data_IF_391924483168
#
_entry.id   IF_391924483168
#
_cell.length_a   1.000
_cell.length_b   1.000
_cell.length_c   1.000
_cell.angle_alpha   90.00
_cell.angle_beta   90.00
_cell.angle_gamma   90.00
#
_symmetry.space_group_name_H-M   'P 1'
#
loop_
_entity.id
_entity.type
_entity.pdbx_description
1 polymer ?
#
# COMPACT_ATOMS: atom_id res chain seq x y z
N UNK A 1 18.71 -5.30 12.00
CA UNK A 1 18.25 -5.22 13.26
C UNK A 1 17.31 -4.07 13.46
N UNK A 2 16.23 -3.79 12.35
CA UNK A 2 15.62 -2.89 12.46
C UNK A 2 13.80 -2.60 12.30
N UNK A 3 13.31 -4.43 12.63
CA UNK A 3 12.05 -4.20 13.20
C UNK A 3 11.39 -4.07 14.57
N UNK A 4 12.33 -3.28 15.08
CA UNK A 4 11.70 -3.26 16.66
C UNK A 4 12.20 -1.62 17.12
N UNK A 5 12.13 -0.70 16.51
CA UNK A 5 11.44 0.76 16.93
C UNK A 5 10.37 0.92 16.77
N UNK A 6 9.86 0.66 18.58
CA UNK A 6 8.35 0.99 19.08
C UNK A 6 7.98 2.54 18.78
N UNK A 7 9.17 3.69 18.65
CA UNK A 7 8.51 4.85 18.59
C UNK A 7 8.12 5.45 17.11
N UNK A 8 7.60 4.37 16.10
CA UNK A 8 7.31 4.50 15.39
C UNK A 8 5.94 5.28 15.07
N UNK A 9 5.59 6.17 14.35
CA UNK A 9 4.18 7.03 14.24
C UNK A 9 3.36 5.85 12.43
N UNK A 10 2.38 5.42 13.26
CA UNK A 10 1.52 4.68 12.17
C UNK A 10 2.54 3.84 11.17
N UNK A 11 3.08 2.93 11.72
CA UNK A 11 3.63 2.39 10.78
C UNK A 11 2.58 0.86 9.81
N UNK A 12 3.09 1.21 8.46
CA UNK A 12 1.91 0.53 7.93
C UNK A 12 1.82 -0.60 7.96
N UNK A 13 2.74 -1.79 8.37
CA UNK A 13 2.75 -3.10 8.50
C UNK A 13 1.41 -3.49 9.64
N UNK A 14 2.18 -2.45 10.56
CA UNK A 14 0.82 -2.87 11.93
C UNK A 14 -0.26 -2.27 11.84
N UNK A 15 -0.76 -1.06 11.12
CA UNK A 15 -2.04 -0.54 11.13
C UNK A 15 -2.87 -1.76 9.81
N UNK A 16 -1.52 -2.52 9.14
CA UNK A 16 -2.59 -3.37 8.04
C UNK A 16 -2.78 -4.22 9.12
N UNK A 17 -1.78 -5.22 9.99
CA UNK A 17 -2.14 -5.90 11.10
C UNK A 17 -3.69 -6.28 11.77
N UNK A 18 -3.43 -4.58 11.99
CA UNK A 18 -4.95 -4.23 12.97
C UNK A 18 -6.21 -3.82 12.18
N UNK A 19 -5.89 -3.64 10.64
CA UNK A 19 -6.63 -2.56 9.85
C UNK A 19 -8.33 -3.52 9.73
N UNK A 20 -8.26 -4.81 9.89
CA UNK A 20 -9.65 -6.02 9.99
C UNK A 20 -10.74 -5.31 10.87
N UNK A 21 -9.58 -5.16 12.41
CA UNK A 21 -10.80 -5.11 13.67
C UNK A 21 -11.34 -3.49 13.92
N UNK A 22 -10.14 -2.62 13.17
CA UNK A 22 -11.51 -1.51 12.27
C UNK A 22 -12.12 -1.04 11.87
N UNK A 23 -11.99 -2.15 10.60
CA UNK A 23 -13.14 -2.24 9.53
C UNK A 23 -14.65 -2.68 10.19
N UNK A 24 -14.51 -3.63 11.47
CA UNK A 24 -15.55 -4.41 11.83
C UNK A 24 -15.64 -3.57 12.70
N UNK A 25 -15.60 -3.01 13.53
CA UNK A 25 -16.02 -1.94 14.53
C UNK A 25 -16.53 -0.75 14.05
N UNK A 26 -15.71 0.07 13.32
CA UNK A 26 -16.54 1.07 12.71
C UNK A 26 -15.49 1.68 11.73
N UNK A 27 -16.32 1.29 10.38
CA UNK A 27 -15.58 1.31 9.08
C UNK A 27 -15.11 2.99 8.81
N UNK A 28 -15.93 4.31 9.23
CA UNK A 28 -15.10 5.56 9.02
C UNK A 28 -14.09 6.35 9.48
N UNK A 29 -13.43 4.64 10.80
CA UNK A 29 -11.80 4.97 11.01
C UNK A 29 -11.00 4.80 10.24
N UNK A 30 -11.00 3.79 9.14
CA UNK A 30 -9.86 3.74 8.44
C UNK A 30 -9.54 4.96 7.41
N UNK A 31 -10.88 5.89 7.25
CA UNK A 31 -10.12 7.45 6.61
C UNK A 31 -9.25 8.33 6.97
N UNK A 32 -9.24 7.75 8.31
CA UNK A 32 -8.48 9.51 9.33
C UNK A 32 -7.30 8.34 9.74
N UNK A 33 -7.15 7.05 9.53
CA UNK A 33 -6.22 5.80 9.96
C UNK A 33 -4.92 6.36 8.94
N UNK A 34 -5.78 6.58 7.53
CA UNK A 34 -4.90 6.02 6.24
C UNK A 34 -4.66 7.85 5.36
N UNK A 35 -4.96 8.58 6.43
CA UNK A 35 -5.27 10.04 5.54
C UNK A 35 -3.61 10.89 6.10
N UNK A 36 -3.06 10.65 7.42
CA UNK A 36 -1.86 10.61 7.45
C UNK A 36 -0.70 10.34 6.59
N UNK A 37 -1.08 9.27 6.42
CA UNK A 37 0.14 8.29 5.39
C UNK A 37 -0.50 9.02 4.00
N UNK A 38 -0.98 9.22 3.16
CA UNK A 38 -1.55 9.43 2.00
C UNK A 38 -1.07 11.12 2.26
N UNK A 39 -1.32 11.68 2.73
CA UNK A 39 -1.19 13.31 3.17
C UNK A 39 0.52 13.42 2.86
N UNK A 40 1.50 12.82 3.42
CA UNK A 40 3.08 12.66 3.61
C UNK A 40 3.42 12.09 2.12
N UNK A 41 3.11 11.35 1.46
CA UNK A 41 3.29 10.49 0.66
C UNK A 41 3.27 11.56 -0.72
N UNK A 42 1.50 11.99 -0.42
CA UNK A 42 1.53 12.96 -2.29
C UNK A 42 2.03 14.28 -1.97
N UNK A 43 3.07 14.70 -0.86
CA UNK A 43 3.64 15.53 -1.12
C UNK A 43 4.98 15.80 -2.01
N UNK A 44 5.11 16.84 -2.07
CA UNK A 44 6.41 17.24 -3.46
C UNK A 44 7.80 16.58 -2.73
N UNK A 45 7.74 16.49 -1.27
CA UNK A 45 8.87 15.99 -0.38
C UNK A 45 8.94 14.59 -0.46
N UNK A 46 8.48 13.03 -1.02
CA UNK A 46 8.33 12.29 -1.17
C UNK A 46 8.29 11.94 -2.49
N UNK A 47 9.48 11.55 -2.91
CA UNK A 47 10.09 11.28 -4.47
C UNK A 47 10.31 9.18 -4.76
N UNK A 48 9.69 8.88 -3.62
CA UNK A 48 10.29 7.23 -3.93
C UNK A 48 8.73 6.85 -5.03
N UNK A 49 9.52 5.37 -5.20
CA UNK A 49 8.04 4.90 -5.96
C UNK A 49 7.00 4.12 -5.56
N UNK A 50 7.59 3.39 -4.39
CA UNK A 50 6.80 2.62 -3.28
C UNK A 50 6.72 3.16 -2.20
N UNK A 51 5.53 3.13 -1.22
CA UNK A 51 5.05 3.40 -0.53
C UNK A 51 6.27 3.53 1.22
N UNK A 52 5.46 4.29 1.99
CA UNK A 52 6.54 4.23 2.92
C UNK A 52 6.43 3.50 4.52
N UNK A 53 7.33 3.71 4.94
CA UNK A 53 7.41 2.53 6.09
C UNK A 53 6.11 3.20 7.03
N UNK A 54 6.41 4.42 7.51
CA UNK A 54 5.26 5.16 8.68
C UNK A 54 5.74 6.31 8.47
N UNK A 55 5.33 7.14 9.51
CA UNK A 55 5.44 8.99 10.15
C UNK A 55 6.56 9.41 10.36
N UNK A 56 7.57 8.11 10.49
CA UNK A 56 8.78 8.27 11.40
C UNK A 56 8.67 8.63 13.10
N UNK A 57 9.47 9.28 13.95
CA UNK A 57 9.73 9.64 15.16
C UNK A 57 8.73 10.62 15.57
N UNK A 58 8.54 11.58 14.88
CA UNK A 58 8.62 12.97 14.94
C UNK A 58 7.27 13.84 14.71
N UNK A 59 6.36 13.10 14.85
CA UNK A 59 4.79 13.69 14.09
C UNK A 59 4.50 14.92 14.76
N UNK A 60 4.05 15.88 14.56
CA UNK A 60 3.82 16.53 13.60
C UNK A 60 4.76 16.68 12.43
N UNK A 61 6.13 17.35 12.53
CA UNK A 61 7.19 17.82 11.95
C UNK A 61 8.08 16.47 11.21
N UNK A 62 7.51 15.52 10.09
CA UNK A 62 7.71 14.44 9.82
C UNK A 62 8.62 15.10 8.59
N UNK A 63 10.12 14.49 8.78
CA UNK A 63 11.25 14.96 7.77
C UNK A 63 11.75 13.10 7.12
N UNK A 64 11.10 13.25 6.05
CA UNK A 64 11.12 11.43 5.44
C UNK A 64 12.28 11.30 4.75
N UNK A 65 12.64 10.07 5.23
CA UNK A 65 14.27 9.82 5.01
C UNK A 65 13.82 8.89 3.50
N UNK A 66 14.16 9.35 1.88
CA UNK A 66 14.15 8.94 0.76
C UNK A 66 14.93 7.47 0.08
N UNK A 67 15.51 7.37 1.15
CA UNK A 67 16.68 5.86 1.42
C UNK A 67 15.31 4.77 0.41
N UNK A 68 16.15 3.76 -0.49
CA UNK A 68 15.75 2.68 -0.69
C UNK A 68 14.76 1.95 -0.15
N UNK A 69 13.75 2.06 0.05
CA UNK A 69 12.35 0.62 1.00
C UNK A 69 12.84 -0.42 0.78
N UNK A 70 13.37 -1.26 1.63
CA UNK A 70 13.82 -2.52 1.00
C UNK A 70 11.90 -3.55 1.46
N UNK A 71 11.22 -2.87 1.87
CA UNK A 71 9.64 -3.34 2.45
C UNK A 71 8.93 -2.43 1.13
N UNK A 72 9.51 -1.95 0.22
CA UNK A 72 8.79 -1.61 -0.98
C UNK A 72 7.42 -2.30 -1.35
N UNK A 73 7.30 -3.55 -1.90
CA UNK A 73 6.43 -4.31 -2.00
C UNK A 73 5.70 -4.70 -1.12
N UNK A 74 6.44 -4.90 0.38
CA UNK A 74 5.06 -4.72 1.10
C UNK A 74 4.20 -4.12 1.72
N UNK A 75 4.92 -2.25 1.87
CA UNK A 75 4.04 -1.63 2.24
C UNK A 75 3.26 -0.60 1.06
N UNK A 76 3.87 -0.63 -0.01
CA UNK A 76 2.46 -0.49 -0.99
C UNK A 76 1.19 -1.19 -1.39
N UNK A 77 1.81 -2.76 -1.29
CA UNK A 77 0.91 -3.74 -1.60
C UNK A 77 -0.40 -3.54 -0.05
N UNK A 78 0.23 -3.08 1.27
CA UNK A 78 -1.05 -2.83 2.73
C UNK A 78 -1.19 -1.45 2.13
N UNK A 79 -1.04 -0.79 1.85
CA UNK A 79 -1.40 0.77 1.47
C UNK A 79 -3.13 0.27 0.40
N UNK A 80 -2.55 -0.52 -0.83
CA UNK A 80 -3.97 -0.31 -1.73
C UNK A 80 -4.94 -1.50 -0.83
N UNK A 81 -4.31 -2.54 -0.71
CA UNK A 81 -4.85 -3.21 0.08
C UNK A 81 -6.13 -2.40 1.23
N UNK A 82 -5.67 -2.04 2.35
CA UNK A 82 -6.79 -1.67 3.31
C UNK A 82 -7.30 -0.13 2.40
N UNK A 83 -6.52 0.52 1.58
CA UNK A 83 -7.32 1.50 1.06
C UNK A 83 -8.98 1.08 0.34
N UNK A 84 -8.53 -0.36 -0.26
CA UNK A 84 -9.37 -0.76 -0.95
C UNK A 84 -10.60 -1.42 0.41
N UNK A 85 -9.99 -2.30 1.35
CA UNK A 85 -10.94 -2.40 2.18
C UNK A 85 -12.42 -1.61 2.80
N UNK A 86 -11.39 -0.35 2.98
CA UNK A 86 -12.18 0.96 3.68
C UNK A 86 -12.99 1.55 3.27
N UNK A 87 -12.71 1.76 1.55
CA UNK A 87 -14.00 1.98 0.71
C UNK A 87 -15.07 0.78 0.55
N UNK A 88 -14.59 -0.13 0.48
CA UNK A 88 -16.03 -1.39 0.51
C UNK A 88 -16.59 -1.48 1.88
N UNK A 89 -15.74 -1.33 2.98
CA UNK A 89 -16.30 -1.50 4.35
C UNK A 89 -17.45 -0.06 4.71
N UNK A 90 -16.91 1.08 4.07
CA UNK A 90 -17.73 2.72 4.88
C UNK A 90 -18.45 2.69 3.06
N UNK A 91 -18.69 2.40 2.07
CA UNK A 91 -19.07 2.89 0.82
C UNK A 91 -18.14 4.51 0.53
N UNK A 92 -17.16 4.87 1.04
CA UNK A 92 -16.67 6.14 1.32
C UNK A 92 -15.18 6.23 -0.09
N UNK A 93 -15.56 6.21 -0.74
CA UNK A 93 -14.27 6.12 -2.21
C UNK A 93 -13.58 7.77 -2.33
N UNK A 94 -13.79 8.73 -1.23
CA UNK A 94 -13.35 10.07 -1.40
C UNK A 94 -11.80 9.80 -1.12
N UNK A 95 -11.21 9.09 -0.59
CA UNK A 95 -9.63 8.76 -0.31
C UNK A 95 -9.18 8.09 -1.45
N UNK A 96 -9.48 7.30 -2.42
CA UNK A 96 -9.41 7.02 -3.40
C UNK A 96 -9.01 8.29 -4.66
N UNK A 97 -10.57 8.49 -4.54
CA UNK A 97 -10.46 9.73 -5.70
C UNK A 97 -9.47 11.19 -5.20
N UNK A 98 -9.55 11.60 -4.08
CA UNK A 98 -8.23 12.31 -4.03
C UNK A 98 -6.59 12.00 -4.35
N UNK A 99 -6.62 10.75 -3.65
CA UNK A 99 -4.96 9.91 -4.10
C UNK A 99 -4.86 8.73 -5.35
N UNK A 100 -5.58 9.08 -6.13
CA UNK A 100 -5.84 8.48 -7.29
C UNK A 100 -4.29 8.20 -8.04
N UNK A 101 -3.80 9.22 -8.16
CA UNK A 101 -2.42 8.83 -9.17
C UNK A 101 -1.20 8.75 -8.09
N UNK A 102 -1.52 8.53 -6.81
CA UNK A 102 -0.33 7.98 -5.59
C UNK A 102 -0.70 6.63 -6.01
N UNK A 103 -2.18 6.06 -5.54
CA UNK A 103 -2.12 4.87 -5.29
C UNK A 103 -1.64 3.99 -6.82
N UNK A 104 -2.37 4.71 -8.19
CA UNK A 104 -1.93 4.17 -9.47
C UNK A 104 -0.08 4.21 -9.65
N UNK A 105 0.64 5.10 -8.92
CA UNK A 105 1.91 5.17 -9.37
C UNK A 105 2.38 3.65 -8.39
N UNK A 106 2.37 3.27 -7.17
CA UNK A 106 2.40 1.98 -6.34
C UNK A 106 1.82 1.45 -7.23
N UNK A 107 0.66 0.86 -7.80
CA UNK A 107 0.53 -0.17 -8.42
C UNK A 107 1.42 -0.83 -10.03
N UNK A 108 1.99 0.55 -10.22
CA UNK A 108 2.73 0.17 -11.59
C UNK A 108 4.12 -0.05 -11.04
N UNK A 109 4.55 0.34 -9.88
CA UNK A 109 5.75 -0.06 -9.27
C UNK A 109 5.36 -1.65 -8.60
N UNK A 110 4.37 -1.76 -8.48
CA UNK A 110 4.23 -3.65 -8.03
C UNK A 110 4.33 -4.40 -9.34
N UNK A 111 3.43 -3.73 -10.09
CA UNK A 111 3.48 -4.24 -11.70
C UNK A 111 4.44 -5.20 -12.01
N UNK A 112 5.94 -4.28 -11.85
CA UNK A 112 7.22 -4.55 -12.39
C UNK A 112 7.85 -5.25 -11.60
N UNK A 113 7.69 -5.12 -9.95
CA UNK A 113 8.50 -5.55 -9.04
C UNK A 113 7.80 -7.34 -8.20
N UNK A 114 6.90 -7.37 -8.70
CA UNK A 114 6.15 -8.54 -8.13
C UNK A 114 6.61 -10.30 -8.85
N UNK A 115 7.37 -9.56 -10.01
CA UNK A 115 7.58 -10.51 -10.75
C UNK A 115 8.93 -11.05 -10.97
N UNK A 116 9.90 -10.08 -10.34
CA UNK A 116 11.86 -10.35 -9.86
C UNK A 116 11.57 -9.71 -8.09
N UNK A 117 11.07 -10.53 -6.97
CA UNK A 117 11.49 -10.07 -5.69
C UNK A 117 12.50 -10.13 -5.67
N UNK A 118 13.71 -9.21 -5.33
CA UNK A 118 15.17 -9.60 -5.03
C UNK A 118 15.18 -7.89 -3.77
N UNK A 119 16.29 -8.42 -3.14
CA UNK A 119 16.29 -7.31 -2.07
C UNK A 119 15.25 -6.87 -1.01
N UNK A 120 14.00 -7.85 -1.02
CA UNK A 120 12.62 -7.09 -0.33
C UNK A 120 12.66 -8.11 0.76
N UNK A 121 12.37 -7.50 1.97
CA UNK A 121 11.35 -7.71 3.35
C UNK A 121 10.29 -8.06 3.42
N UNK A 122 9.88 -9.26 3.93
CA UNK A 122 8.32 -8.91 4.19
C UNK A 122 8.29 -9.00 5.69
N UNK A 123 6.95 -8.06 6.10
CA UNK A 123 7.06 -8.11 7.29
C UNK A 123 7.43 -8.51 9.02
N UNK A 124 8.27 -9.59 8.44
CA UNK A 124 8.35 -10.77 9.93
C UNK A 124 9.96 -10.69 9.32
N UNK A 125 10.46 -9.86 8.43
CA UNK A 125 12.11 -9.57 8.27
C UNK A 125 12.70 -10.92 7.32
N UNK A 126 12.10 -11.64 6.96
CA UNK A 126 12.53 -12.65 5.67
C UNK A 126 12.36 -11.85 4.19
N UNK A 127 14.00 -12.43 3.57
CA UNK A 127 14.21 -11.44 2.32
C UNK A 127 14.66 -12.84 1.23
N UNK A 128 13.84 -13.76 1.35
CA UNK A 128 14.43 -14.90 0.05
C UNK A 128 13.73 -14.27 -0.94
N UNK A 129 14.75 -14.61 -2.03
CA UNK A 129 14.23 -14.39 -3.51
C UNK A 129 12.75 -14.62 -4.49
N UNK A 130 12.14 -13.98 -4.95
CA UNK A 130 10.75 -14.25 -5.07
C UNK A 130 9.77 -15.34 -4.19
N UNK A 131 9.53 -14.54 -2.72
CA UNK A 131 8.64 -14.66 -1.80
C UNK A 131 7.59 -15.15 -2.06
N UNK A 132 6.64 -15.89 -2.19
CA UNK A 132 5.16 -16.33 -2.18
C UNK A 132 4.88 -15.39 -1.39
N UNK A 133 4.88 -15.08 -0.67
CA UNK A 133 3.84 -14.34 0.49
C UNK A 133 4.01 -12.98 0.21
N UNK A 134 5.03 -12.27 -0.38
CA UNK A 134 5.06 -11.05 -1.24
C UNK A 134 4.55 -11.21 -2.60
N UNK A 135 4.70 -12.28 -3.27
CA UNK A 135 4.11 -12.30 -4.65
C UNK A 135 2.88 -12.43 -4.39
N UNK A 136 2.02 -12.99 -3.63
CA UNK A 136 0.11 -13.12 -3.42
C UNK A 136 0.01 -11.51 -2.90
N UNK A 137 0.70 -10.78 -1.87
CA UNK A 137 0.18 -9.69 -1.61
C UNK A 137 0.34 -8.52 -3.04
N UNK A 138 0.99 -8.64 -3.60
CA UNK A 138 0.99 -7.67 -4.31
C UNK A 138 0.47 -8.15 -5.46
N UNK A 139 0.11 -9.12 -5.90
CA UNK A 139 -1.11 -9.62 -6.72
C UNK A 139 -2.42 -9.40 -6.34
N UNK A 140 -3.01 -9.43 -5.25
CA UNK A 140 -4.29 -9.47 -4.47
C UNK A 140 -4.10 -7.41 -4.86
N UNK A 141 -3.06 -6.69 -4.49
CA UNK A 141 -2.92 -5.37 -4.54
C UNK A 141 -2.73 -4.92 -6.18
N UNK A 142 -2.58 -5.19 -6.74
CA UNK A 142 -2.73 -4.69 -8.22
C UNK A 142 -4.07 -4.96 -8.46
N UNK A 143 -4.95 -6.07 -8.19
CA UNK A 143 -6.36 -6.19 -8.35
C UNK A 143 -7.14 -5.58 -7.73
N UNK A 144 -7.15 -4.81 -6.41
CA UNK A 144 -7.45 -4.12 -5.30
C UNK A 144 -7.76 -2.54 -6.30
N UNK A 145 -6.47 -2.45 -6.90
CA UNK A 145 -6.25 -1.36 -7.52
C UNK A 145 -7.10 -1.36 -8.56
N UNK A 146 -7.72 -2.14 -9.63
CA UNK A 146 -8.19 -2.50 -10.40
C UNK A 146 -9.77 -2.27 -9.74
N UNK A 147 -10.54 -2.62 -8.99
CA UNK A 147 -11.72 -2.02 -7.97
C UNK A 147 -11.88 -1.18 -7.90
N UNK A 148 -10.64 -0.05 -7.43
CA UNK A 148 -11.00 1.26 -7.02
C UNK A 148 -10.90 1.96 -8.15
N UNK A 149 -10.25 1.69 -9.15
CA UNK A 149 -10.86 1.96 -10.68
C UNK A 149 -12.04 1.98 -11.10
N UNK A 150 -12.71 1.01 -11.22
CA UNK A 150 -14.03 1.07 -11.34
C UNK A 150 -14.62 1.96 -10.36
N UNK A 151 -14.19 2.35 -9.25
CA UNK A 151 -15.12 2.96 -8.12
C UNK A 151 -15.54 4.60 -8.43
N UNK A 152 -14.27 4.69 -9.49
CA UNK A 152 -13.52 6.12 -10.09
C UNK A 152 -13.86 6.36 -11.52
N UNK A 153 -14.80 5.05 -12.29
CA UNK A 153 -14.55 5.41 -13.69
C UNK A 153 -13.10 5.88 -14.67
N UNK A 154 -12.16 4.79 -14.31
CA UNK A 154 -11.12 4.74 -14.70
C UNK A 154 -10.71 3.39 -15.32
N UNK A 155 -11.58 2.97 -16.29
CA UNK A 155 -11.97 1.95 -17.39
C UNK A 155 -11.46 1.50 -18.32
N UNK A 156 -9.48 2.60 -18.23
CA UNK A 156 -8.77 2.07 -19.07
C UNK A 156 -7.77 1.46 -17.97
N UNK A 157 -7.61 1.87 -16.41
CA UNK A 157 -6.57 1.40 -15.29
C UNK A 157 -7.17 -0.06 -14.95
N UNK A 158 -9.05 -0.11 -14.72
CA UNK A 158 -9.43 -1.08 -14.50
C UNK A 158 -9.30 -2.70 -15.48
N UNK A 159 -9.37 -2.48 -16.28
CA UNK A 159 -8.83 -3.66 -17.66
C UNK A 159 -7.06 -3.75 -17.83
N UNK A 160 -5.84 -2.41 -17.28
CA UNK A 160 -4.89 -2.56 -17.19
C UNK A 160 -4.32 -3.85 -16.01
N UNK A 161 -4.99 -3.08 -14.68
CA UNK A 161 -4.66 -3.55 -13.43
C UNK A 161 -5.31 -4.83 -13.53
N UNK A 162 -6.82 -5.74 -13.86
CA UNK A 162 -6.92 -6.59 -13.71
C UNK A 162 -6.54 -7.66 -14.94
N UNK A 163 -6.17 -7.44 -16.07
CA UNK A 163 -5.53 -8.38 -16.78
C UNK A 163 -4.16 -8.50 -16.15
N UNK A 164 -3.18 -7.45 -15.38
CA UNK A 164 -1.73 -7.80 -14.78
C UNK A 164 -1.89 -8.88 -14.11
N UNK A 165 -2.85 -8.95 -12.98
CA UNK A 165 -3.72 -9.80 -11.80
C UNK A 165 -3.56 -11.20 -12.44
N UNK A 166 -4.44 -10.94 -13.39
CA UNK A 166 -5.00 -12.35 -13.73
C UNK A 166 -3.67 -12.78 -14.22
N UNK A 167 -2.72 -12.24 -15.07
CA UNK A 167 -1.51 -12.93 -15.79
C UNK A 167 -0.93 -13.49 -14.67
N UNK A 168 -0.63 -12.57 -13.86
CA UNK A 168 0.37 -13.27 -12.68
C UNK A 168 0.35 -13.85 -12.01
N UNK A 169 -1.52 -14.56 -11.66
CA UNK A 169 -2.24 -15.53 -10.94
C UNK A 169 -1.88 -16.31 -11.57
N UNK A 170 -1.81 -16.78 -13.13
CA UNK A 170 -1.90 -18.29 -13.97
C UNK A 170 -0.40 -18.38 -13.88
N UNK A 171 0.58 -18.04 -13.65
CA UNK A 171 1.91 -18.70 -13.65
C UNK A 171 2.69 -19.52 -12.37
#
# INVERSE_FOLDING_TARGET
>A
MAFMDTNRVNPVVTLYSAFPAFMYIDPDLGGPLLESLFRLQASLRYTSPCAVLDLETSYPDVTVSISANNLGVENSGNMLIMTYAHARASGDVSLISRYYDLLNSWTDYLSTSVLLIHDQYSADGLSTDNQTNLAIKGIIAIKAMSQMSSFVNKTIDFDKYFSTSSRLYAQ
#
